data_IF_758559517026
#
_entry.id   IF_758559517026
#
_cell.length_a   1.000
_cell.length_b   1.000
_cell.length_c   1.000
_cell.angle_alpha   90.00
_cell.angle_beta   90.00
_cell.angle_gamma   90.00
#
_symmetry.space_group_name_H-M   'P 1'
#
loop_
_entity.id
_entity.type
_entity.pdbx_description
1 polymer ?
#
# COMPACT_ATOMS: atom_id res chain seq x y z
N UNK A 1 -21.48 4.16 33.39
CA UNK A 1 -20.15 4.18 32.63
C UNK A 1 -19.67 5.13 32.06
N UNK A 2 -19.05 6.27 32.16
CA UNK A 2 -18.58 7.24 31.50
C UNK A 2 -18.29 7.08 30.24
N UNK A 3 -18.57 7.64 29.36
CA UNK A 3 -18.17 7.69 27.63
C UNK A 3 -16.56 8.17 27.48
N UNK A 4 -15.99 7.25 27.11
CA UNK A 4 -14.63 7.31 26.83
C UNK A 4 -14.10 8.65 26.10
N UNK A 5 -13.01 10.03 26.62
CA UNK A 5 -12.87 10.97 25.92
C UNK A 5 -11.81 10.42 24.49
N UNK A 6 -12.10 11.34 23.52
CA UNK A 6 -10.97 11.66 22.50
C UNK A 6 -9.39 11.75 23.08
N UNK A 7 -9.13 12.24 24.17
CA UNK A 7 -8.14 12.15 24.91
C UNK A 7 -7.68 10.75 25.17
N UNK A 8 -8.15 10.46 25.84
CA UNK A 8 -8.11 8.84 26.41
C UNK A 8 -7.62 7.72 25.41
N UNK A 9 -8.61 8.11 24.25
CA UNK A 9 -8.48 7.65 23.05
C UNK A 9 -7.35 6.80 22.60
N UNK A 10 -6.59 8.29 22.31
CA UNK A 10 -5.10 9.11 22.00
C UNK A 10 -4.20 8.11 22.95
N UNK A 11 -4.64 8.39 24.32
CA UNK A 11 -3.66 7.83 25.20
C UNK A 11 -3.43 6.28 25.37
N UNK A 12 -4.83 5.72 24.93
CA UNK A 12 -4.79 4.02 24.94
C UNK A 12 -4.16 3.78 23.80
N UNK A 13 -4.33 4.25 22.52
CA UNK A 13 -4.00 3.94 21.63
C UNK A 13 -2.18 3.94 21.62
N UNK A 14 -1.59 4.95 22.30
CA UNK A 14 -0.14 4.95 22.17
C UNK A 14 0.64 4.16 23.60
N UNK A 15 -0.59 4.19 24.91
CA UNK A 15 0.12 2.64 25.18
C UNK A 15 -0.11 1.32 24.70
N UNK A 16 -1.12 1.04 23.99
CA UNK A 16 -1.49 -0.17 23.77
C UNK A 16 -0.22 -0.67 22.24
N UNK A 17 0.32 0.95 21.97
CA UNK A 17 1.41 0.64 21.00
C UNK A 17 2.37 0.50 21.37
N UNK A 18 3.32 1.11 22.62
CA UNK A 18 4.43 0.55 23.18
C UNK A 18 4.64 -0.79 23.67
N UNK A 19 2.72 -1.29 24.13
CA UNK A 19 2.96 -3.06 25.19
C UNK A 19 2.83 -3.70 23.59
N UNK A 20 2.76 -3.66 22.34
CA UNK A 20 3.06 -4.41 21.31
C UNK A 20 4.30 -4.49 20.50
N UNK A 21 5.29 -3.25 20.66
CA UNK A 21 6.09 -3.36 20.53
C UNK A 21 7.48 -3.68 21.12
N UNK A 22 7.11 -4.56 22.55
CA UNK A 22 7.21 -4.93 23.59
C UNK A 22 8.42 -3.89 24.30
N UNK A 23 7.67 -2.77 24.24
CA UNK A 23 8.64 -1.42 24.89
C UNK A 23 8.18 -1.22 26.26
N UNK A 24 6.54 -1.45 26.61
CA UNK A 24 6.28 -1.65 28.34
C UNK A 24 5.32 -3.20 28.07
N UNK A 25 5.39 -3.58 29.68
CA UNK A 25 4.71 -4.52 30.19
C UNK A 25 2.91 -4.62 29.77
N UNK A 26 2.41 -5.65 29.37
CA UNK A 26 0.48 -5.05 29.81
C UNK A 26 0.28 -5.15 30.69
N UNK A 27 0.44 -5.23 31.86
CA UNK A 27 0.29 -5.42 33.54
C UNK A 27 0.46 -3.91 33.37
N UNK A 28 1.38 -3.45 32.92
CA UNK A 28 2.26 -1.36 33.43
C UNK A 28 1.41 -1.00 32.30
N UNK A 29 1.16 -0.99 31.46
CA UNK A 29 0.26 -0.51 30.10
C UNK A 29 -1.59 -0.14 30.65
N UNK A 30 -2.24 -1.25 31.66
CA UNK A 30 -3.15 -1.02 31.95
C UNK A 30 -2.97 -0.61 33.25
N UNK A 31 -2.34 -0.52 33.94
CA UNK A 31 -2.29 0.29 34.98
C UNK A 31 -1.79 2.04 34.79
N UNK A 32 -0.46 2.17 33.76
CA UNK A 32 -1.17 3.53 33.75
C UNK A 32 -1.86 4.26 32.91
N UNK A 33 -2.74 3.37 32.25
CA UNK A 33 -3.87 3.77 31.49
C UNK A 33 -5.29 4.13 32.23
N UNK A 34 -4.92 3.27 33.57
CA UNK A 34 -6.11 3.07 34.83
C UNK A 34 -5.46 4.77 36.09
N UNK A 35 -4.25 4.90 36.01
CA UNK A 35 -4.09 6.15 36.89
C UNK A 35 -3.48 7.24 36.45
N UNK A 36 -3.54 7.80 35.32
CA UNK A 36 -3.05 8.37 34.50
C UNK A 36 -3.83 9.44 33.57
N UNK A 37 -4.43 8.49 33.10
CA UNK A 37 -5.60 8.82 32.17
C UNK A 37 -7.24 8.35 32.66
N UNK A 38 -7.47 7.83 33.80
CA UNK A 38 -8.71 7.58 34.29
C UNK A 38 -9.68 6.25 33.66
N UNK A 39 -9.08 6.00 32.72
CA UNK A 39 -9.63 4.81 31.84
C UNK A 39 -9.62 3.41 32.69
N UNK A 40 -10.95 2.87 32.86
CA UNK A 40 -11.68 1.90 33.47
C UNK A 40 -10.46 0.51 33.03
N UNK A 41 -10.15 0.03 33.58
CA UNK A 41 -8.85 -0.93 34.15
C UNK A 41 -9.37 -2.03 32.46
N UNK A 42 -10.94 -2.37 32.82
CA UNK A 42 -11.02 -3.51 31.65
C UNK A 42 -11.22 -3.21 30.14
N UNK A 43 -11.62 -1.98 30.47
CA UNK A 43 -11.51 -1.02 28.66
C UNK A 43 -10.02 -1.04 28.46
N UNK A 44 -8.98 -0.46 29.26
CA UNK A 44 -7.34 -0.33 29.24
C UNK A 44 -6.93 -1.93 28.39
N UNK A 45 -7.40 -2.84 29.34
CA UNK A 45 -7.09 -4.05 28.96
C UNK A 45 -7.96 -4.43 27.49
N UNK A 46 -8.59 -4.33 27.34
CA UNK A 46 -9.67 -4.67 25.82
C UNK A 46 -8.65 -3.62 25.14
N UNK A 47 -8.60 -2.47 25.08
CA UNK A 47 -8.11 -2.01 23.85
C UNK A 47 -6.14 -2.46 23.51
N UNK A 48 -5.43 -2.48 24.81
CA UNK A 48 -4.27 -3.47 24.26
C UNK A 48 -4.90 -4.61 23.26
N UNK A 49 -5.44 -5.30 24.35
CA UNK A 49 -5.88 -6.23 23.17
C UNK A 49 -6.35 -6.22 21.91
N UNK A 50 -7.22 -5.23 21.71
CA UNK A 50 -7.83 -5.24 20.45
C UNK A 50 -6.63 -4.86 19.51
N UNK A 51 -5.67 -3.44 19.93
CA UNK A 51 -4.49 -3.25 18.62
C UNK A 51 -3.74 -4.67 18.41
N UNK A 52 -3.57 -5.21 19.56
CA UNK A 52 -2.72 -6.67 19.12
C UNK A 52 -3.13 -7.56 17.96
N UNK A 53 -4.64 -7.43 18.19
CA UNK A 53 -5.59 -8.45 17.38
C UNK A 53 -5.84 -8.14 15.74
N UNK A 54 -5.77 -6.44 15.81
CA UNK A 54 -5.74 -5.99 15.15
C UNK A 54 -4.80 -5.95 14.32
N UNK A 55 -3.57 -5.72 14.48
CA UNK A 55 -1.94 -5.72 14.11
C UNK A 55 -1.58 -7.02 13.77
N UNK A 56 -2.14 -8.03 14.38
CA UNK A 56 -2.11 -9.67 14.23
C UNK A 56 -2.86 -10.43 12.94
N UNK A 57 -3.78 -9.59 12.53
CA UNK A 57 -5.28 -9.94 11.58
C UNK A 57 -6.02 -11.45 12.03
N UNK A 58 -6.09 -10.54 13.62
CA UNK A 58 -7.08 -12.18 15.07
C UNK A 58 -8.23 -11.63 15.07
N UNK A 59 -9.37 -12.19 15.00
CA UNK A 59 -10.76 -11.77 15.67
C UNK A 59 -10.41 -11.14 17.30
N UNK A 60 -10.93 -9.98 16.99
CA UNK A 60 -11.35 -9.57 18.76
C UNK A 60 -12.89 -9.89 18.96
N UNK A 61 -12.85 -10.50 20.33
CA UNK A 61 -14.57 -10.34 20.88
C UNK A 61 -15.42 -9.42 21.24
N UNK A 62 -14.30 -8.32 22.19
CA UNK A 62 -14.63 -7.14 22.59
C UNK A 62 -14.37 -6.01 21.89
N UNK A 63 -15.24 -5.09 21.50
CA UNK A 63 -14.95 -3.97 20.62
C UNK A 63 -14.96 -2.48 21.55
N UNK A 64 -13.83 -1.52 20.95
CA UNK A 64 -14.04 -0.57 21.85
C UNK A 64 -15.07 -0.09 20.59
N UNK A 65 -15.29 1.41 21.11
CA UNK A 65 -16.35 2.31 20.53
C UNK A 65 -15.88 2.58 18.87
N UNK A 66 -17.09 3.42 18.42
CA UNK A 66 -16.70 3.78 16.79
C UNK A 66 -15.74 4.56 16.58
N UNK A 67 -15.74 5.91 17.87
CA UNK A 67 -14.86 6.42 17.55
C UNK A 67 -13.44 6.25 17.83
N UNK A 68 -13.36 5.78 18.76
CA UNK A 68 -11.81 4.25 19.28
C UNK A 68 -11.42 3.76 18.13
N UNK A 69 -12.22 3.40 17.31
CA UNK A 69 -11.81 2.22 16.56
C UNK A 69 -11.35 2.95 15.19
N UNK A 70 -12.12 4.20 14.61
CA UNK A 70 -12.01 4.73 13.81
C UNK A 70 -10.14 5.86 13.87
N UNK A 71 -9.97 6.25 15.45
CA UNK A 71 -9.00 6.14 15.38
C UNK A 71 -7.80 5.65 15.46
N UNK A 72 -7.81 4.14 15.63
CA UNK A 72 -6.67 3.12 16.08
C UNK A 72 -6.21 2.53 14.56
N UNK A 73 -7.63 2.87 13.47
CA UNK A 73 -7.18 2.60 11.99
C UNK A 73 -6.52 3.71 11.62
N UNK A 74 -6.83 5.11 11.82
CA UNK A 74 -6.02 5.99 10.97
C UNK A 74 -4.57 5.83 12.11
N UNK A 75 -4.24 5.80 13.20
CA UNK A 75 -3.10 6.03 13.22
C UNK A 75 -2.13 4.70 13.15
N UNK A 76 -3.04 3.59 12.73
CA UNK A 76 -2.24 2.22 12.38
C UNK A 76 -1.32 2.78 10.79
N UNK A 77 -2.31 3.36 9.99
CA UNK A 77 -1.92 3.71 8.83
C UNK A 77 -0.87 4.90 8.72
N UNK A 78 -0.24 5.81 9.74
CA UNK A 78 0.67 6.45 10.23
C UNK A 78 2.03 5.67 10.75
N UNK A 79 1.61 4.83 11.60
CA UNK A 79 2.76 4.25 12.93
C UNK A 79 3.16 2.73 12.19
N UNK A 80 2.38 2.10 11.20
CA UNK A 80 2.45 0.60 11.29
C UNK A 80 3.05 0.52 9.58
N UNK A 81 3.16 -0.76 9.37
CA UNK A 81 3.29 -0.81 7.55
C UNK A 81 1.98 -1.32 7.22
N UNK A 82 1.88 -1.48 5.41
CA UNK A 82 0.39 -1.31 4.97
C UNK A 82 -0.03 -2.85 5.31
N UNK A 83 1.12 -4.03 5.46
CA UNK A 83 0.45 -5.49 5.89
C UNK A 83 -0.25 -5.11 7.50
N UNK A 84 0.47 -4.47 8.22
CA UNK A 84 -0.64 -4.54 9.44
C UNK A 84 -1.86 -3.32 9.16
N UNK A 85 -1.81 -2.50 8.20
CA UNK A 85 -2.96 -1.79 8.41
C UNK A 85 -4.43 -2.85 7.25
N UNK A 86 -3.75 -3.72 6.48
CA UNK A 86 -4.77 -4.73 5.74
C UNK A 86 -4.98 -5.39 6.61
N UNK A 87 -4.07 -6.18 7.75
CA UNK A 87 -4.51 -7.22 8.79
C UNK A 87 -5.73 -6.68 9.87
N UNK A 88 -5.44 -5.16 10.19
CA UNK A 88 -6.30 -4.58 11.14
C UNK A 88 -8.07 -3.99 10.57
N UNK A 89 -7.94 -4.05 9.29
CA UNK A 89 -9.33 -3.96 8.37
C UNK A 89 -9.80 -5.48 8.38
N UNK A 90 -9.42 -6.46 8.27
CA UNK A 90 -9.37 -8.14 8.19
C UNK A 90 -9.85 -8.41 9.63
N UNK A 91 -9.45 -8.00 10.67
CA UNK A 91 -9.33 -7.89 12.33
C UNK A 91 -10.76 -7.53 12.03
N UNK A 92 -11.09 -6.27 12.14
CA UNK A 92 -12.46 -5.34 12.32
C UNK A 92 -13.17 -6.23 11.29
N UNK A 93 -13.57 -6.96 10.22
CA UNK A 93 -14.67 -7.45 9.65
C UNK A 93 -14.52 -9.15 10.39
N UNK A 94 -13.96 -9.56 10.47
CA UNK A 94 -13.87 -10.48 11.58
C UNK A 94 -14.60 -10.40 12.84
N UNK A 95 -14.49 -9.22 13.49
CA UNK A 95 -15.17 -8.96 14.63
C UNK A 95 -16.54 -8.95 13.96
N UNK A 96 -16.86 -7.93 13.16
CA UNK A 96 -18.05 -7.70 12.73
C UNK A 96 -19.21 -9.11 12.01
N UNK A 97 -18.61 -9.93 11.46
CA UNK A 97 -19.14 -11.16 11.37
C UNK A 97 -19.15 -11.86 12.35
N UNK A 98 -18.06 -11.94 13.68
CA UNK A 98 -18.61 -12.66 14.93
C UNK A 98 -19.80 -11.70 15.30
N UNK A 99 -20.48 -10.97 15.57
CA UNK A 99 -21.08 -10.10 16.21
C UNK A 99 -22.20 -10.37 15.54
N UNK A 100 -22.73 -10.00 14.26
CA UNK A 100 -23.64 -9.95 13.66
C UNK A 100 -24.04 -11.87 13.51
N UNK A 101 -23.08 -12.71 13.85
CA UNK A 101 -23.73 -13.91 13.83
C UNK A 101 -24.43 -14.16 15.30
N UNK A 102 -23.47 -13.92 16.24
CA UNK A 102 -23.86 -14.14 17.73
C UNK A 102 -24.71 -13.47 18.25
N UNK A 103 -24.99 -12.54 18.14
CA UNK A 103 -26.19 -11.33 18.59
C UNK A 103 -27.02 -11.10 17.91
N UNK A 104 -27.16 -11.79 16.10
CA UNK A 104 -28.36 -12.04 15.10
C UNK A 104 -28.62 -9.97 15.15
N UNK A 105 -27.52 -9.23 15.27
CA UNK A 105 -28.09 -8.04 14.89
C UNK A 105 -27.44 -7.70 13.31
N UNK A 106 -27.28 -5.66 13.20
CA UNK A 106 -26.37 -5.48 12.09
C UNK A 106 -25.40 -4.44 12.59
N UNK A 107 -23.93 -4.69 12.53
CA UNK A 107 -23.08 -4.10 13.42
C UNK A 107 -22.70 -2.68 12.33
N UNK A 108 -23.73 -1.85 11.99
CA UNK A 108 -23.39 -0.65 10.41
C UNK A 108 -22.76 -0.37 10.40
N UNK A 109 -22.16 0.95 12.16
CA UNK A 109 -21.29 2.07 12.21
C UNK A 109 -20.50 1.51 11.72
N UNK A 110 -19.45 0.12 12.42
CA UNK A 110 -18.16 -0.51 11.91
C UNK A 110 -18.01 -1.07 10.77
N UNK A 111 -19.35 -1.30 10.14
CA UNK A 111 -19.16 -1.71 8.70
C UNK A 111 -18.84 -0.59 7.88
N UNK A 112 -19.23 0.64 7.70
CA UNK A 112 -19.29 2.22 7.23
C UNK A 112 -17.63 2.41 7.70
N UNK A 113 -16.69 2.23 8.51
CA UNK A 113 -15.66 2.30 8.75
C UNK A 113 -15.04 1.78 8.25
N UNK A 114 -14.99 -0.04 8.57
CA UNK A 114 -14.56 -1.02 7.55
C UNK A 114 -14.26 -0.27 6.35
N UNK A 115 -15.64 -0.32 5.09
CA UNK A 115 -15.78 0.21 3.83
C UNK A 115 -14.80 1.85 3.57
N UNK A 116 -14.89 2.51 4.47
CA UNK A 116 -13.97 3.45 4.37
C UNK A 116 -12.89 3.49 4.07
N UNK A 117 -12.05 2.41 5.17
CA UNK A 117 -10.86 2.36 5.24
C UNK A 117 -9.97 1.38 3.92
N UNK A 118 -10.86 0.29 3.35
CA UNK A 118 -10.99 -0.39 2.25
C UNK A 118 -10.43 0.17 1.42
N UNK A 119 -11.71 1.05 0.67
CA UNK A 119 -11.33 2.25 -0.37
C UNK A 119 -10.43 3.32 -0.35
N UNK A 120 -9.87 3.63 0.87
CA UNK A 120 -8.64 4.10 1.17
C UNK A 120 -7.41 3.08 1.02
N UNK A 121 -7.40 2.00 1.06
CA UNK A 121 -6.34 0.95 0.77
C UNK A 121 -6.53 0.45 -0.81
N UNK A 122 -7.61 0.33 -1.42
CA UNK A 122 -8.01 0.01 -2.72
C UNK A 122 -7.09 1.62 -3.44
N UNK A 123 -7.69 2.52 -3.32
CA UNK A 123 -6.83 4.25 -3.80
C UNK A 123 -5.45 4.06 -4.07
N UNK A 124 -4.93 3.72 -2.50
CA UNK A 124 -3.42 3.41 -2.03
C UNK A 124 -2.71 2.54 -2.81
N UNK A 125 -3.69 1.08 -3.25
CA UNK A 125 -2.70 0.23 -3.41
C UNK A 125 -2.41 0.30 -4.99
N UNK A 126 -1.44 1.30 -5.68
CA UNK A 126 -1.64 1.31 -7.08
C UNK A 126 -0.07 1.25 -7.12
N UNK A 127 0.21 0.54 -8.54
CA UNK A 127 1.53 0.41 -8.62
C UNK A 127 2.33 1.92 -8.55
N UNK A 128 1.94 3.17 -9.12
CA UNK A 128 2.41 4.36 -8.88
C UNK A 128 2.22 4.95 -7.59
N UNK A 129 1.91 4.63 -6.72
CA UNK A 129 2.18 5.07 -5.13
C UNK A 129 3.37 4.29 -4.74
N UNK A 130 3.08 2.77 -4.91
CA UNK A 130 4.46 2.12 -4.11
C UNK A 130 5.47 2.29 -4.90
N UNK A 131 5.72 3.27 -6.57
CA UNK A 131 6.86 3.61 -6.99
C UNK A 131 7.70 4.47 -6.31
N UNK A 132 6.47 5.44 -6.06
CA UNK A 132 6.67 6.62 -5.46
C UNK A 132 7.15 6.84 -4.02
N UNK A 133 6.65 5.89 -3.37
CA UNK A 133 7.57 5.88 -1.68
C UNK A 133 8.41 4.73 -1.98
N UNK A 134 9.17 3.73 -2.58
CA UNK A 134 10.35 3.02 -3.29
C UNK A 134 11.47 4.39 -3.60
N UNK A 135 10.64 5.30 -4.13
CA UNK A 135 11.83 6.80 -4.59
C UNK A 135 12.13 7.38 -3.31
N UNK A 136 10.73 7.84 -2.57
CA UNK A 136 11.27 8.66 -1.23
C UNK A 136 12.74 7.55 -0.72
N UNK A 137 12.64 6.32 -0.51
CA UNK A 137 13.11 5.18 0.64
C UNK A 137 14.65 5.48 -0.23
N UNK A 138 14.65 5.27 -1.77
CA UNK A 138 16.00 5.40 -2.41
C UNK A 138 16.54 6.78 -1.85
N UNK A 139 15.53 7.81 -2.36
CA UNK A 139 16.34 9.41 -1.64
C UNK A 139 16.86 9.31 -0.60
N UNK A 140 15.92 8.91 0.82
CA UNK A 140 16.88 8.48 2.02
C UNK A 140 17.82 7.61 2.07
N UNK A 141 18.48 6.47 1.61
CA UNK A 141 18.90 5.67 1.07
C UNK A 141 20.39 6.16 0.64
N UNK A 142 20.13 7.24 -0.08
CA UNK A 142 21.39 8.02 -0.88
C UNK A 142 21.81 9.01 0.14
N UNK A 143 21.33 9.80 1.00
CA UNK A 143 21.73 10.19 2.37
C UNK A 143 22.51 9.80 3.01
N UNK A 144 22.59 8.08 2.94
CA UNK A 144 23.95 7.17 4.06
C UNK A 144 25.12 7.19 3.61
N UNK A 145 25.91 6.83 4.77
CA UNK A 145 26.88 6.18 4.10
C UNK A 145 27.06 4.89 3.32
N UNK A 146 27.88 4.35 2.88
CA UNK A 146 28.26 3.00 1.91
C UNK A 146 28.15 2.05 3.21
N UNK A 147 29.28 1.91 4.00
CA UNK A 147 29.12 1.71 5.34
C UNK A 147 28.29 0.88 5.87
N UNK A 148 26.45 1.87 6.17
CA UNK A 148 25.58 1.82 7.19
C UNK A 148 24.68 1.54 6.33
N UNK A 149 24.83 1.36 4.68
CA UNK A 149 23.80 0.10 3.66
C UNK A 149 24.30 -1.25 3.27
N UNK A 150 25.56 -1.28 3.57
CA UNK A 150 26.18 -2.88 3.82
C UNK A 150 25.52 -3.49 5.17
N UNK A 151 25.51 -2.69 6.28
CA UNK A 151 25.16 -3.21 7.52
C UNK A 151 23.56 -3.50 6.83
N UNK A 152 23.05 -2.91 6.78
CA UNK A 152 21.61 -3.03 6.20
C UNK A 152 20.92 -4.20 5.11
N UNK A 153 21.87 -4.54 4.15
CA UNK A 153 21.74 -5.41 3.19
C UNK A 153 21.82 -6.85 4.18
N UNK A 154 23.22 -6.98 4.80
CA UNK A 154 23.57 -7.95 5.79
C UNK A 154 21.97 -8.18 6.84
N UNK A 155 21.52 -7.44 7.99
CA UNK A 155 20.77 -7.69 7.79
C UNK A 155 19.59 -8.01 7.32
N UNK A 156 18.98 -7.38 5.93
CA UNK A 156 17.68 -7.63 5.38
C UNK A 156 17.82 -9.41 5.00
N UNK A 157 16.46 -9.40 4.66
CA UNK A 157 16.05 -11.07 4.16
C UNK A 157 16.84 -10.62 2.64
N UNK A 158 17.73 -12.01 2.14
CA UNK A 158 17.28 -12.25 1.16
C UNK A 158 17.28 -12.32 -0.09
N UNK A 159 15.62 -12.82 0.67
CA UNK A 159 14.83 -13.16 -1.03
C UNK A 159 13.43 -11.89 -0.18
N UNK A 160 13.06 -10.96 -1.04
CA UNK A 160 12.41 -9.89 -0.74
C UNK A 160 10.55 -10.75 -0.43
N UNK A 161 10.27 -10.05 0.02
CA UNK A 161 8.72 -10.16 -0.08
C UNK A 161 7.67 -9.70 -1.25
N UNK A 162 6.68 -10.92 -1.83
CA UNK A 162 6.01 -10.24 -3.12
C UNK A 162 5.40 -9.60 -2.30
N UNK A 163 4.95 -8.57 -3.25
CA UNK A 163 3.65 -7.85 -3.06
C UNK A 163 2.29 -7.05 -4.25
N UNK A 164 1.41 -7.12 -3.98
CA UNK A 164 0.34 -6.75 -4.77
C UNK A 164 -0.20 -5.89 -5.14
N UNK A 165 0.10 -5.03 -6.26
CA UNK A 165 -0.37 -4.06 -6.68
C UNK A 165 -1.20 -3.67 -7.52
N UNK A 166 -2.39 -2.89 -7.58
CA UNK A 166 -3.06 -2.54 -9.04
C UNK A 166 -2.95 -1.61 -9.86
N UNK A 167 -2.80 -1.80 -11.20
CA UNK A 167 -2.16 -0.92 -12.10
C UNK A 167 -3.33 -0.64 -13.35
N UNK A 168 -3.59 0.36 -13.95
CA UNK A 168 -4.27 0.82 -15.11
C UNK A 168 -3.49 0.40 -16.73
N UNK A 169 -4.25 -0.25 -16.86
CA UNK A 169 -3.58 -0.03 -18.41
C UNK A 169 -4.82 0.25 -19.59
N UNK A 170 -4.64 0.15 -20.77
CA UNK A 170 -4.65 0.84 -21.70
C UNK A 170 -4.81 -0.82 -22.69
N UNK A 171 -6.21 -1.02 -23.11
CA UNK A 171 -6.66 -1.90 -24.34
C UNK A 171 -6.01 -1.16 -25.67
N UNK A 172 -4.70 -1.42 -26.22
CA UNK A 172 -4.22 -1.13 -27.20
C UNK A 172 -4.99 -1.88 -28.67
N UNK A 173 -5.39 -1.26 -29.32
CA UNK A 173 -5.36 -2.04 -31.14
C UNK A 173 -4.19 -2.85 -31.12
N UNK A 174 -4.44 -3.92 -31.40
CA UNK A 174 -2.87 -4.61 -32.47
C UNK A 174 -2.70 -4.59 -33.48
N UNK A 175 -3.41 -4.07 -34.24
CA UNK A 175 -3.51 -3.66 -35.44
C UNK A 175 -2.44 -2.64 -35.75
N UNK A 176 -2.93 -1.48 -35.03
CA UNK A 176 -1.83 -0.40 -34.24
C UNK A 176 -0.32 -0.36 -34.26
N UNK A 177 -0.36 -1.75 -33.17
CA UNK A 177 0.98 -1.60 -32.67
C UNK A 177 2.19 -2.50 -34.18
N UNK A 178 1.38 -3.37 -34.63
CA UNK A 178 1.91 -4.32 -35.65
C UNK A 178 2.04 -3.47 -36.96
N UNK A 179 0.88 -2.69 -37.49
CA UNK A 179 1.47 -1.99 -38.67
C UNK A 179 2.23 -0.81 -37.98
N UNK A 180 2.86 -0.45 -37.04
CA UNK A 180 3.13 0.67 -36.76
C UNK A 180 5.04 0.05 -36.74
N UNK A 181 5.04 -0.92 -36.44
CA UNK A 181 6.48 -1.51 -35.97
C UNK A 181 6.91 -1.97 -37.38
N UNK A 182 6.20 -2.81 -38.10
CA UNK A 182 6.03 -3.22 -39.73
C UNK A 182 6.71 -1.72 -40.72
N UNK A 183 5.97 -0.52 -40.48
CA UNK A 183 6.79 0.41 -41.05
C UNK A 183 7.77 0.67 -40.82
N UNK A 184 8.50 0.72 -39.51
CA UNK A 184 9.58 0.98 -39.27
C UNK A 184 10.65 0.70 -39.02
N UNK A 185 10.16 -1.19 -40.22
CA UNK A 185 11.26 -1.89 -40.50
C UNK A 185 13.02 -2.51 -39.50
N UNK A 186 12.27 -2.58 -38.56
CA UNK A 186 13.65 -2.44 -37.58
C UNK A 186 14.89 -1.07 -37.24
N UNK A 187 14.02 0.06 -37.23
CA UNK A 187 14.95 1.38 -37.17
C UNK A 187 14.19 2.35 -36.44
N UNK A 188 14.93 2.67 -35.35
CA UNK A 188 13.88 3.75 -34.47
C UNK A 188 14.05 5.24 -34.64
N UNK A 189 12.08 5.24 -35.19
CA UNK A 189 11.87 6.32 -35.73
C UNK A 189 12.12 8.29 -35.02
N UNK A 190 12.98 7.75 -34.21
CA UNK A 190 13.72 9.11 -33.02
C UNK A 190 14.85 8.91 -33.71
N UNK A 191 15.93 7.99 -33.34
CA UNK A 191 17.04 8.18 -33.37
C UNK A 191 17.97 7.99 -34.50
N UNK A 192 16.78 6.95 -35.58
CA UNK A 192 17.72 6.40 -36.79
C UNK A 192 18.55 5.35 -36.06
N UNK A 193 18.67 4.72 -35.51
CA UNK A 193 19.30 3.10 -35.10
C UNK A 193 18.51 2.08 -35.65
N UNK A 194 18.92 1.01 -35.52
CA UNK A 194 18.74 -0.15 -35.53
C UNK A 194 17.85 -0.52 -34.37
N UNK A 195 17.14 -2.00 -34.36
CA UNK A 195 16.41 -2.39 -33.06
C UNK A 195 18.13 -2.61 -32.40
N UNK A 196 18.32 -2.88 -30.87
CA UNK A 196 19.20 -2.99 -30.09
C UNK A 196 19.08 -4.58 -29.99
N UNK A 197 18.28 -5.36 -30.32
CA UNK A 197 18.16 -7.13 -30.67
C UNK A 197 17.22 -7.40 -31.45
N UNK A 198 17.61 -8.74 -31.82
CA UNK A 198 16.54 -9.58 -32.35
C UNK A 198 16.05 -9.98 -31.38
N UNK A 199 14.47 -10.38 -31.61
CA UNK A 199 13.73 -11.23 -30.34
C UNK A 199 13.98 -12.66 -30.31
N UNK A 200 14.32 -13.25 -29.87
CA UNK A 200 14.57 -14.75 -29.76
C UNK A 200 13.35 -15.97 -30.20
N UNK A 201 12.59 -14.92 -29.48
CA UNK A 201 11.16 -15.87 -30.14
C UNK A 201 10.25 -15.93 -31.27
N UNK A 202 10.44 -15.22 -32.42
CA UNK A 202 10.06 -15.23 -33.81
C UNK A 202 11.08 -14.17 -34.39
N UNK A 203 12.48 -13.76 -34.23
CA UNK A 203 13.47 -13.50 -35.26
C UNK A 203 13.07 -11.95 -35.50
N UNK A 204 12.02 -11.25 -34.77
CA UNK A 204 11.63 -9.73 -35.09
C UNK A 204 12.65 -8.60 -34.54
N UNK A 205 12.59 -7.66 -35.45
CA UNK A 205 13.98 -6.37 -34.61
C UNK A 205 13.27 -5.93 -33.37
N UNK A 206 13.59 -5.89 -32.19
CA UNK A 206 12.91 -5.00 -30.62
C UNK A 206 12.56 -3.94 -31.13
N UNK A 207 11.67 -3.13 -31.49
CA UNK A 207 11.07 -1.59 -31.22
C UNK A 207 9.69 -1.46 -29.58
N UNK A 208 9.62 -0.58 -29.63
CA UNK A 208 8.51 -0.31 -28.54
C UNK A 208 7.26 0.79 -29.18
N UNK A 209 6.43 0.85 -29.30
CA UNK A 209 5.24 1.69 -29.71
C UNK A 209 4.92 2.34 -28.36
N UNK A 210 5.67 3.73 -29.46
CA UNK A 210 4.86 4.72 -28.52
C UNK A 210 4.12 5.61 -28.99
N UNK A 211 2.82 6.32 -28.30
CA UNK A 211 1.94 7.57 -28.57
C UNK A 211 2.39 8.67 -28.00
N UNK A 212 2.37 9.39 -29.62
CA UNK A 212 3.07 10.64 -29.55
C UNK A 212 2.30 11.98 -28.81
N UNK A 213 1.36 12.26 -28.88
CA UNK A 213 0.28 12.19 -27.54
C UNK A 213 -0.06 10.90 -26.60
N UNK A 214 0.23 10.95 -25.61
CA UNK A 214 -0.09 9.36 -24.51
C UNK A 214 -1.61 9.56 -24.47
N UNK A 215 -1.58 7.77 -24.27
CA UNK A 215 -2.94 7.57 -24.18
C UNK A 215 -3.58 8.37 -22.75
N UNK A 216 -2.54 8.30 -21.47
CA UNK A 216 -2.99 9.06 -20.41
C UNK A 216 -3.67 10.51 -20.47
N UNK A 217 -2.72 11.09 -21.42
CA UNK A 217 -3.78 12.34 -21.90
C UNK A 217 -4.73 12.79 -22.91
N UNK A 218 -5.27 11.57 -22.76
CA UNK A 218 -6.48 11.23 -24.01
C UNK A 218 -5.79 11.19 -25.55
N UNK A 219 -4.87 10.75 -25.65
CA UNK A 219 -4.32 10.68 -26.79
C UNK A 219 -4.99 9.57 -27.72
N UNK A 220 -5.37 9.35 -29.24
CA UNK A 220 -5.82 8.51 -29.87
C UNK A 220 -5.29 7.53 -29.97
N UNK A 221 -5.85 6.01 -30.23
CA UNK A 221 -4.99 4.86 -30.46
C UNK A 221 -4.69 4.55 -32.36
N UNK A 222 -3.70 5.49 -32.94
CA UNK A 222 -3.93 5.37 -34.37
C UNK A 222 -2.34 5.18 -34.81
N UNK A 223 -2.22 5.29 -36.24
CA UNK A 223 -1.05 5.20 -36.92
C UNK A 223 -0.27 6.37 -36.92
N UNK A 224 -1.11 7.32 -37.26
CA UNK A 224 -0.54 8.93 -36.99
C UNK A 224 0.34 9.12 -35.78
N UNK A 225 -0.74 8.94 -34.39
CA UNK A 225 -0.03 9.17 -33.21
C UNK A 225 0.63 8.12 -32.79
N UNK A 226 1.14 7.22 -33.30
CA UNK A 226 2.14 6.55 -32.96
C UNK A 226 3.85 6.49 -33.26
N UNK A 227 5.18 5.96 -32.77
CA UNK A 227 6.19 5.49 -33.72
C UNK A 227 6.79 4.56 -32.53
N UNK A 228 7.37 3.79 -33.51
CA UNK A 228 8.23 2.67 -33.19
C UNK A 228 9.69 3.16 -32.34
N UNK A 229 10.10 2.91 -31.29
CA UNK A 229 11.28 3.75 -31.02
C UNK A 229 12.29 2.38 -29.86
N UNK A 230 13.28 2.60 -29.97
CA UNK A 230 14.02 2.15 -29.35
C UNK A 230 13.60 2.23 -27.58
N UNK A 231 14.23 1.23 -26.65
CA UNK A 231 13.83 1.17 -25.70
C UNK A 231 14.46 2.87 -24.91
N UNK A 232 15.82 2.93 -24.83
CA UNK A 232 16.52 4.18 -24.64
C UNK A 232 15.64 5.32 -25.57
N UNK A 233 15.45 5.88 -26.54
CA UNK A 233 14.58 6.88 -26.93
C UNK A 233 13.21 6.35 -26.49
N UNK A 234 12.47 5.60 -26.02
CA UNK A 234 11.10 5.85 -25.49
C UNK A 234 11.32 5.86 -23.76
N UNK A 235 12.39 5.61 -23.04
CA UNK A 235 12.18 5.80 -21.98
C UNK A 235 13.13 7.36 -21.70
N UNK A 236 13.59 7.81 -22.21
CA UNK A 236 14.06 9.69 -22.72
C UNK A 236 13.00 10.20 -23.16
N UNK A 237 11.76 10.03 -23.67
CA UNK A 237 10.45 10.88 -23.83
C UNK A 237 9.67 10.29 -22.92
N UNK A 238 10.09 9.61 -21.83
CA UNK A 238 9.46 9.66 -20.47
C UNK A 238 9.65 10.19 -19.05
N UNK A 239 10.71 10.27 -19.19
CA UNK A 239 12.12 10.43 -18.10
C UNK A 239 12.56 11.93 -18.24
N UNK A 240 13.15 12.03 -19.28
CA UNK A 240 14.46 12.82 -19.84
C UNK A 240 15.64 12.05 -19.58
#
# INVERSE_FOLDING_TARGET
>A
MGKVTQEQISAAYDVSKKVYLDKLKRSDGVALLSSEYEVNKSSAGDFINCLKCMLGGQVFHRAMSCLAMEHFLKSITLDFSSNHFKNAINALDMHIDYWEKHYKTKVISMKKIANKYRTFIEQNNTAESYYYQLSQEVEASLKRGSPERLERINNAPKIPNTITVSATVYQRNPDVITETLERAAGVCERCGKGAPFIRSKDGSPYLEVHHIQRLADNGPDTLENTKALCPNCHRELHFG
#
